data_IF_584816435203
#
_entry.id   IF_584816435203
#
_cell.length_a   1.000
_cell.length_b   1.000
_cell.length_c   1.000
_cell.angle_alpha   90.00
_cell.angle_beta   90.00
_cell.angle_gamma   90.00
#
_symmetry.space_group_name_H-M   'P 1'
#
loop_
_entity.id
_entity.type
_entity.pdbx_description
1 polymer ?
#
# COMPACT_ATOMS: atom_id res chain seq x y z
N UNK A 1 -24.89 15.12 23.76
CA UNK A 1 -25.15 14.30 22.56
C UNK A 1 -23.59 14.09 21.98
N UNK A 2 -22.73 13.95 22.85
CA UNK A 2 -20.96 13.31 22.83
C UNK A 2 -20.47 12.42 21.77
N UNK A 3 -21.24 11.03 21.71
CA UNK A 3 -20.49 10.09 21.17
C UNK A 3 -21.01 9.65 19.74
N UNK A 4 -21.50 10.76 18.98
CA UNK A 4 -22.07 10.18 17.71
C UNK A 4 -21.02 10.34 16.52
N UNK A 5 -19.71 11.02 16.45
CA UNK A 5 -18.29 10.58 15.90
C UNK A 5 -17.55 9.71 16.55
N UNK A 6 -17.41 9.10 17.45
CA UNK A 6 -16.75 7.71 17.88
C UNK A 6 -17.20 6.42 17.18
N UNK A 7 -18.15 6.03 16.69
CA UNK A 7 -18.68 5.25 15.59
C UNK A 7 -17.98 5.40 14.15
N UNK A 8 -17.73 6.97 14.28
CA UNK A 8 -17.49 6.89 12.68
C UNK A 8 -15.95 7.04 12.16
N UNK A 9 -15.83 7.61 13.50
CA UNK A 9 -13.96 7.91 13.70
C UNK A 9 -13.34 6.18 13.87
N UNK A 10 -14.07 5.25 14.50
CA UNK A 10 -13.31 3.90 14.73
C UNK A 10 -13.88 3.34 13.12
N UNK A 11 -14.79 3.35 12.21
CA UNK A 11 -15.16 3.05 10.64
C UNK A 11 -14.23 3.70 9.86
N UNK A 12 -13.97 4.49 10.00
CA UNK A 12 -12.56 5.65 9.24
C UNK A 12 -11.28 4.69 9.43
N UNK A 13 -11.06 4.54 10.73
CA UNK A 13 -9.72 4.04 11.28
C UNK A 13 -9.47 3.21 10.39
N UNK A 14 -10.79 1.63 10.63
CA UNK A 14 -10.63 0.45 10.00
C UNK A 14 -10.51 0.63 8.35
N UNK A 15 -11.52 1.36 8.15
CA UNK A 15 -10.73 2.01 6.20
C UNK A 15 -9.35 1.98 5.72
N UNK A 16 -9.01 3.06 6.74
CA UNK A 16 -7.72 3.04 6.84
C UNK A 16 -7.04 1.90 6.79
N UNK A 17 -7.06 1.62 7.91
CA UNK A 17 -6.45 0.22 7.94
C UNK A 17 -6.35 -0.92 6.45
N UNK A 18 -7.37 -1.10 6.20
CA UNK A 18 -8.03 -2.25 5.09
C UNK A 18 -7.02 -1.55 4.08
N UNK A 19 -7.21 0.00 3.53
CA UNK A 19 -6.48 0.44 2.48
C UNK A 19 -4.98 0.31 2.50
N UNK A 20 -4.27 0.36 3.44
CA UNK A 20 -3.37 0.26 3.57
C UNK A 20 -2.69 -0.90 3.57
N UNK A 21 -3.69 -2.23 4.50
CA UNK A 21 -2.88 -3.66 3.77
C UNK A 21 -3.26 -4.11 2.72
N UNK A 22 -4.30 -3.21 1.87
CA UNK A 22 -4.24 -4.00 0.13
C UNK A 22 -3.59 -2.96 -0.47
N UNK A 23 -2.80 -2.08 0.22
CA UNK A 23 -1.14 -1.30 -0.57
C UNK A 23 -0.54 -2.69 -0.32
N UNK A 24 0.18 -3.22 0.68
CA UNK A 24 1.17 -3.61 1.22
C UNK A 24 0.67 -4.81 0.54
N UNK A 25 -0.51 -5.28 0.28
CA UNK A 25 -0.67 -6.67 -0.99
C UNK A 25 -0.25 -6.42 -1.97
N UNK A 26 -0.59 -5.36 -2.64
CA UNK A 26 0.03 -4.80 -4.35
C UNK A 26 1.16 -4.53 -3.94
N UNK A 27 1.97 -3.89 -3.13
CA UNK A 27 3.64 -3.86 -3.21
C UNK A 27 4.32 -5.39 -3.20
N UNK A 28 3.62 -6.22 -2.57
CA UNK A 28 4.37 -7.84 -2.17
C UNK A 28 4.14 -8.36 -3.64
N UNK A 29 3.16 -8.01 -4.80
CA UNK A 29 2.67 -8.44 -5.37
C UNK A 29 3.55 -7.98 -6.76
N UNK A 30 4.28 -6.89 -6.61
CA UNK A 30 4.98 -6.21 -8.19
C UNK A 30 5.88 -6.79 -7.21
N UNK A 31 6.51 -6.95 -6.22
CA UNK A 31 7.99 -7.83 -5.96
C UNK A 31 8.02 -8.64 -6.27
N UNK A 32 7.31 -9.49 -5.95
CA UNK A 32 7.02 -11.17 -6.52
C UNK A 32 7.29 -11.13 -7.94
N UNK A 33 6.72 -10.07 -8.66
CA UNK A 33 6.91 -10.67 -10.25
C UNK A 33 7.96 -10.03 -10.92
N UNK A 34 8.65 -8.90 -10.06
CA UNK A 34 10.04 -8.28 -10.24
C UNK A 34 11.10 -9.28 -9.96
N UNK A 35 10.99 -10.08 -9.42
CA UNK A 35 11.38 -11.37 -8.80
C UNK A 35 11.78 -12.59 -9.78
N UNK A 36 10.67 -12.47 -9.89
CA UNK A 36 10.32 -13.74 -11.07
C UNK A 36 10.71 -13.24 -12.71
N UNK A 37 11.09 -11.80 -12.82
CA UNK A 37 11.38 -11.71 -14.27
C UNK A 37 12.96 -11.74 -14.16
N UNK A 38 14.12 -11.64 -12.44
CA UNK A 38 15.40 -11.46 -12.61
C UNK A 38 15.88 -12.93 -12.68
N UNK A 39 15.01 -13.62 -12.12
CA UNK A 39 14.89 -15.05 -12.52
C UNK A 39 15.15 -16.09 -13.77
N UNK A 40 14.47 -15.26 -14.20
CA UNK A 40 14.38 -15.66 -15.87
C UNK A 40 15.70 -14.83 -16.50
N UNK A 41 15.53 -13.58 -16.38
CA UNK A 41 17.00 -13.37 -16.84
C UNK A 41 18.31 -13.89 -16.22
N UNK A 42 18.47 -13.98 -15.09
CA UNK A 42 19.44 -15.10 -14.64
C UNK A 42 19.60 -16.33 -15.86
N UNK A 43 18.45 -17.08 -15.43
CA UNK A 43 18.46 -18.11 -16.21
C UNK A 43 18.92 -18.08 -17.70
N UNK A 44 18.42 -17.08 -18.46
CA UNK A 44 18.95 -16.84 -19.72
C UNK A 44 20.80 -16.17 -19.68
N UNK A 45 20.56 -15.84 -18.98
CA UNK A 45 22.01 -15.70 -19.24
C UNK A 45 23.23 -16.71 -18.68
N UNK A 46 22.59 -17.62 -17.58
CA UNK A 46 23.57 -18.92 -17.40
C UNK A 46 23.33 -20.36 -18.49
N UNK A 47 22.36 -19.88 -19.40
CA UNK A 47 22.24 -21.02 -20.43
C UNK A 47 23.22 -20.49 -21.62
N UNK A 48 23.45 -19.27 -22.04
CA UNK A 48 23.90 -18.39 -22.88
C UNK A 48 25.51 -18.62 -22.97
N UNK A 49 25.91 -18.30 -21.31
CA UNK A 49 27.13 -18.55 -20.72
C UNK A 49 27.29 -20.44 -21.29
N UNK A 50 26.64 -20.63 -21.20
CA UNK A 50 26.68 -22.59 -20.97
C UNK A 50 26.71 -23.16 -23.06
N UNK A 51 25.90 -22.37 -23.83
CA UNK A 51 26.05 -22.06 -24.89
C UNK A 51 27.52 -22.10 -25.58
N UNK A 52 28.26 -20.95 -24.73
CA UNK A 52 29.48 -20.64 -24.95
C UNK A 52 30.44 -21.55 -25.13
N UNK A 53 30.56 -21.78 -23.13
CA UNK A 53 31.19 -23.14 -23.04
C UNK A 53 31.75 -24.37 -23.99
N UNK A 54 30.36 -25.01 -23.82
CA UNK A 54 30.12 -26.15 -24.27
C UNK A 54 30.36 -26.55 -25.57
N UNK A 55 30.09 -25.53 -26.94
CA UNK A 55 30.80 -25.17 -27.85
C UNK A 55 29.08 -25.57 -29.17
N UNK A 56 28.87 -25.14 -29.87
CA UNK A 56 27.87 -24.78 -30.71
C UNK A 56 27.30 -26.56 -31.42
N UNK A 57 28.21 -27.13 -31.32
CA UNK A 57 28.38 -28.54 -31.60
C UNK A 57 28.03 -29.77 -30.53
N UNK A 58 28.29 -29.43 -29.47
CA UNK A 58 27.96 -30.27 -28.49
C UNK A 58 26.78 -29.86 -27.42
N UNK A 59 26.15 -29.22 -27.78
CA UNK A 59 25.02 -29.00 -27.20
C UNK A 59 23.80 -29.45 -27.65
N UNK A 60 23.60 -31.19 -27.39
CA UNK A 60 22.46 -30.97 -28.24
C UNK A 60 20.58 -30.59 -28.21
N UNK A 61 20.52 -29.70 -27.05
CA UNK A 61 19.60 -28.69 -27.18
C UNK A 61 19.53 -27.56 -28.18
N UNK A 62 20.44 -27.35 -28.30
CA UNK A 62 21.40 -26.16 -29.22
C UNK A 62 20.81 -26.65 -30.71
N UNK A 63 21.67 -27.49 -30.57
CA UNK A 63 21.10 -28.51 -32.34
C UNK A 63 20.00 -29.24 -32.47
N UNK A 64 19.47 -29.23 -31.85
CA UNK A 64 18.06 -29.91 -32.08
C UNK A 64 16.25 -28.59 -31.88
N UNK A 65 17.01 -27.72 -31.70
CA UNK A 65 16.57 -26.22 -32.09
C UNK A 65 15.19 -26.37 -30.35
N UNK A 66 15.40 -27.05 -29.45
CA UNK A 66 14.64 -26.83 -28.35
C UNK A 66 15.20 -25.68 -27.48
N UNK A 67 16.49 -25.39 -27.45
CA UNK A 67 16.59 -24.11 -27.23
C UNK A 67 15.97 -22.72 -27.45
N UNK A 68 16.16 -22.87 -28.95
CA UNK A 68 15.17 -21.40 -29.25
C UNK A 68 13.77 -21.45 -29.16
N UNK A 69 13.16 -22.85 -28.68
CA UNK A 69 11.36 -23.03 -28.49
C UNK A 69 11.77 -22.44 -26.64
N UNK A 70 12.51 -22.90 -26.16
CA UNK A 70 12.91 -22.26 -24.73
C UNK A 70 13.12 -20.64 -24.62
N UNK A 71 14.12 -20.13 -25.58
CA UNK A 71 13.80 -18.54 -25.49
C UNK A 71 12.73 -18.08 -26.31
N UNK A 72 12.12 -18.92 -27.20
CA UNK A 72 10.70 -18.30 -27.22
C UNK A 72 9.75 -18.08 -26.06
N UNK A 73 9.80 -19.31 -25.40
CA UNK A 73 8.68 -19.73 -24.32
C UNK A 73 8.74 -18.62 -23.21
N UNK A 74 10.26 -17.87 -23.17
CA UNK A 74 10.54 -17.17 -21.95
C UNK A 74 10.79 -15.96 -22.22
N UNK A 75 10.66 -15.38 -23.35
CA UNK A 75 10.34 -14.45 -24.19
C UNK A 75 8.71 -14.12 -24.07
N UNK A 76 7.58 -14.90 -23.69
CA UNK A 76 6.50 -14.42 -23.71
C UNK A 76 5.86 -14.69 -22.31
N UNK A 77 6.91 -15.35 -21.22
CA UNK A 77 7.07 -15.26 -19.94
C UNK A 77 6.94 -14.41 -19.43
N UNK A 78 7.96 -13.22 -20.11
CA UNK A 78 8.58 -11.86 -19.73
C UNK A 78 8.10 -11.32 -20.20
N UNK A 79 7.14 -10.95 -21.38
CA UNK A 79 5.90 -10.51 -21.64
C UNK A 79 5.07 -10.16 -21.00
N UNK A 80 4.34 -11.57 -20.44
CA UNK A 80 3.27 -11.38 -19.35
C UNK A 80 3.60 -10.87 -18.15
N UNK A 81 4.75 -11.17 -17.53
CA UNK A 81 5.25 -11.03 -16.05
C UNK A 81 5.16 -9.37 -15.91
N UNK A 82 5.47 -8.63 -17.31
CA UNK A 82 5.84 -7.53 -17.32
C UNK A 82 4.37 -6.31 -17.09
N UNK A 83 3.75 -7.00 -18.08
CA UNK A 83 2.24 -6.47 -18.04
C UNK A 83 1.41 -6.73 -17.08
N UNK A 84 1.98 -7.72 -16.13
CA UNK A 84 1.19 -8.23 -14.75
C UNK A 84 1.49 -7.52 -13.79
N UNK A 85 2.90 -7.12 -14.15
CA UNK A 85 3.63 -6.28 -13.11
C UNK A 85 2.88 -4.44 -13.33
N UNK A 86 3.08 -3.89 -14.48
CA UNK A 86 2.62 -2.66 -14.91
C UNK A 86 0.97 -2.63 -14.53
N UNK A 87 0.13 -3.51 -13.96
CA UNK A 87 -0.99 -3.91 -13.81
C UNK A 87 -1.17 -3.24 -12.43
N UNK A 88 -0.01 -4.13 -11.55
CA UNK A 88 0.21 -4.36 -10.17
C UNK A 88 0.41 -2.93 -9.58
N UNK A 89 1.22 -2.11 -10.66
CA UNK A 89 1.90 -1.01 -10.14
C UNK A 89 0.59 0.17 -10.81
N UNK A 90 -0.34 0.08 -11.84
CA UNK A 90 -1.42 0.69 -11.76
C UNK A 90 -3.02 0.79 -10.15
N UNK A 91 -3.23 -0.25 -10.15
CA UNK A 91 -3.63 -0.57 -8.65
C UNK A 91 -3.17 -0.12 -7.76
N UNK A 92 -1.68 -0.33 -7.37
CA UNK A 92 -1.30 0.09 -6.64
C UNK A 92 -1.31 1.79 -6.74
N UNK A 93 -0.72 2.50 -7.47
CA UNK A 93 -1.25 4.38 -7.69
C UNK A 93 -2.57 4.35 -7.81
N UNK A 94 -3.96 3.73 -7.73
CA UNK A 94 -4.92 3.76 -7.63
C UNK A 94 -5.92 3.66 -6.22
N UNK A 95 -4.76 2.40 -5.49
CA UNK A 95 -5.09 2.46 -3.84
C UNK A 95 -4.32 3.18 -3.25
N UNK A 96 -3.49 4.11 -3.49
CA UNK A 96 -2.88 4.75 -2.91
C UNK A 96 -3.54 6.36 -2.63
N UNK A 97 -4.10 6.60 -3.99
CA UNK A 97 -5.05 8.01 -3.52
C UNK A 97 -6.63 7.28 -2.71
N UNK A 98 -6.70 6.43 -2.77
CA UNK A 98 -8.15 5.85 -1.79
C UNK A 98 -7.16 5.94 -0.55
N UNK A 99 -6.15 5.47 -0.02
CA UNK A 99 -5.84 5.37 1.14
C UNK A 99 -5.42 7.13 1.69
N UNK A 100 -4.85 7.40 0.95
CA UNK A 100 -4.76 9.77 0.90
C UNK A 100 -5.73 10.33 1.68
N UNK A 101 -7.16 9.63 0.91
CA UNK A 101 -8.55 10.20 0.69
C UNK A 101 -9.04 9.16 2.47
N UNK A 102 -8.62 8.47 3.16
CA UNK A 102 -8.79 7.50 4.38
C UNK A 102 -8.61 8.07 4.97
N UNK A 103 -7.09 8.48 5.20
CA UNK A 103 -5.89 9.45 6.17
C UNK A 103 -6.63 10.55 6.35
N UNK A 104 -7.04 11.27 5.04
CA UNK A 104 -7.34 12.85 5.29
C UNK A 104 -8.70 12.80 5.71
N UNK A 105 -9.60 11.87 6.03
CA UNK A 105 -11.06 11.63 6.79
C UNK A 105 -10.76 11.31 8.25
N UNK A 106 -9.43 10.99 8.68
CA UNK A 106 -9.36 10.33 9.87
C UNK A 106 -8.73 11.37 10.78
N UNK A 107 -7.71 12.49 9.87
CA UNK A 107 -7.12 13.80 10.11
C UNK A 107 -8.15 15.29 10.66
N UNK A 108 -9.54 14.75 9.64
CA UNK A 108 -10.69 15.75 9.51
C UNK A 108 -11.65 15.31 10.61
N UNK A 109 -11.56 14.30 11.27
CA UNK A 109 -12.08 13.92 12.27
C UNK A 109 -11.81 14.00 13.55
N UNK A 110 -10.20 14.00 13.65
CA UNK A 110 -9.76 14.03 14.99
C UNK A 110 -9.51 15.73 15.00
N UNK A 111 -9.38 17.00 14.07
CA UNK A 111 -9.40 18.05 14.18
C UNK A 111 -10.82 18.15 15.04
N UNK A 112 -11.36 18.21 14.24
CA UNK A 112 -13.41 18.30 14.73
C UNK A 112 -13.25 18.26 16.29
N UNK A 113 -12.69 16.63 16.78
CA UNK A 113 -12.78 16.35 17.98
C UNK A 113 -11.86 17.14 19.17
N UNK A 114 -10.67 17.85 18.20
CA UNK A 114 -9.89 18.69 19.07
C UNK A 114 -10.79 19.86 19.34
N UNK A 115 -11.04 20.31 18.30
CA UNK A 115 -11.91 21.57 18.46
C UNK A 115 -13.16 21.31 19.20
N UNK A 116 -14.06 20.65 19.58
CA UNK A 116 -14.90 20.43 20.66
C UNK A 116 -14.49 19.92 22.01
N UNK A 117 -13.32 19.29 21.83
CA UNK A 117 -13.13 19.51 23.11
C UNK A 117 -12.42 20.94 23.89
N UNK A 118 -11.85 21.74 22.59
CA UNK A 118 -10.87 23.15 23.22
C UNK A 118 -12.93 24.12 23.32
N UNK A 119 -13.32 23.58 23.20
CA UNK A 119 -14.87 24.75 22.99
C UNK A 119 -15.24 24.30 24.16
N UNK A 120 -15.16 22.84 24.58
CA UNK A 120 -15.95 22.50 26.01
C UNK A 120 -15.04 23.08 27.02
N UNK A 121 -13.60 23.02 26.80
CA UNK A 121 -12.91 23.67 27.64
C UNK A 121 -13.13 25.12 28.00
N UNK A 122 -13.36 26.11 27.24
CA UNK A 122 -13.75 27.20 27.02
C UNK A 122 -14.98 27.89 27.50
N UNK A 123 -15.81 27.04 27.30
CA UNK A 123 -17.30 27.00 27.78
C UNK A 123 -17.50 27.04 29.94
N UNK A 124 -16.35 25.90 30.20
CA UNK A 124 -16.49 25.44 31.59
C UNK A 124 -15.47 26.12 32.04
N UNK A 125 -14.54 27.13 31.20
CA UNK A 125 -13.73 28.24 31.70
C UNK A 125 -14.53 29.48 31.89
N UNK A 126 -15.39 29.75 31.28
CA UNK A 126 -16.46 31.03 31.83
C UNK A 126 -17.38 30.43 32.47
N UNK A 127 -17.34 29.11 32.25
CA UNK A 127 -18.87 28.85 33.55
C UNK A 127 -18.33 29.56 34.82
N UNK A 128 -17.14 28.94 35.22
CA UNK A 128 -16.10 29.28 36.63
C UNK A 128 -16.01 30.56 36.86
N UNK A 129 -15.62 31.16 35.47
CA UNK A 129 -14.92 32.65 35.94
C UNK A 129 -16.53 33.52 35.98
N UNK A 130 -17.57 33.37 35.52
CA UNK A 130 -18.78 33.63 35.48
C UNK A 130 -20.00 33.90 36.95
N UNK A 131 -18.92 32.85 37.99
CA UNK A 131 -20.03 32.85 39.14
C UNK A 131 -18.68 33.06 40.30
N UNK A 132 -18.42 34.19 40.55
CA UNK A 132 -17.33 34.78 41.39
C UNK A 132 -17.84 35.10 42.70
N UNK A 133 -19.00 34.78 43.00
CA UNK A 133 -20.26 35.21 44.16
C UNK A 133 -21.35 34.37 44.70
N UNK A 134 -20.92 33.42 44.92
CA UNK A 134 -22.17 32.18 45.10
C UNK A 134 -21.09 31.48 46.21
N UNK A 135 -20.59 31.98 47.41
CA UNK A 135 -20.58 31.72 48.52
C UNK A 135 -20.34 32.74 49.18
N UNK A 136 -21.17 33.51 50.55
CA UNK A 136 -21.60 33.94 51.58
C UNK A 136 -22.50 33.86 52.75
N UNK A 137 -21.74 32.41 53.30
CA UNK A 137 -22.87 31.68 54.51
C UNK A 137 -22.17 32.43 55.55
N UNK A 138 -22.28 34.00 55.87
CA UNK A 138 -21.95 34.34 57.15
C UNK A 138 -23.01 35.38 57.35
N UNK A 139 -23.90 35.20 58.80
CA UNK A 139 -24.45 36.20 59.69
C UNK A 139 -25.84 36.35 60.26
#
# INVERSE_FOLDING_TARGET
MTDGLRPLQELTGILLDAELAKLQQLTEETRSKQAALETLGRALRVRASQVKQDGVGEDLAFCTGQDARWQAWTAAQQGRLRREAAESAARREAQLKKAQFAFGRVEALDGIRRFEAEERAQRVARRLHADPGGDDPAG
#
